data_IF_968882230160
#
_entry.id   IF_968882230160
#
_cell.length_a   1.000
_cell.length_b   1.000
_cell.length_c   1.000
_cell.angle_alpha   90.00
_cell.angle_beta   90.00
_cell.angle_gamma   90.00
#
_symmetry.space_group_name_H-M   'P 1'
#
loop_
_entity.id
_entity.type
_entity.pdbx_description
1 polymer ?
#
# COMPACT_ATOMS: atom_id res chain seq x y z
N UNK A 1 -12.60 -19.67 28.40
CA UNK A 1 -13.76 -19.16 27.31
C UNK A 1 -12.83 -18.95 26.20
N UNK A 2 -13.02 -20.00 25.44
CA UNK A 2 -11.99 -19.98 24.11
C UNK A 2 -12.64 -18.89 23.23
N UNK A 3 -11.31 -18.39 22.68
CA UNK A 3 -11.70 -17.47 21.73
C UNK A 3 -11.28 -17.83 20.28
N UNK A 4 -12.56 -17.79 19.75
CA UNK A 4 -12.80 -17.81 18.67
C UNK A 4 -12.06 -17.40 17.51
N UNK A 5 -10.58 -18.08 17.23
CA UNK A 5 -9.70 -17.29 16.67
C UNK A 5 -9.11 -18.08 15.42
N UNK A 6 -10.56 -17.71 14.67
CA UNK A 6 -10.91 -18.22 12.92
C UNK A 6 -12.03 -17.70 11.99
N UNK A 7 -12.25 -16.83 11.24
CA UNK A 7 -12.75 -16.61 10.59
C UNK A 7 -12.31 -15.08 9.56
N UNK A 8 -12.04 -15.98 8.59
CA UNK A 8 -11.52 -14.37 7.76
C UNK A 8 -10.28 -14.78 6.63
N UNK A 9 -9.03 -15.98 6.74
CA UNK A 9 -8.51 -16.33 5.67
C UNK A 9 -9.14 -16.86 4.55
N UNK A 10 -9.55 -14.81 3.50
CA UNK A 10 -9.65 -15.18 2.54
C UNK A 10 -8.49 -15.28 1.48
N UNK A 11 -8.80 -16.82 0.50
CA UNK A 11 -7.51 -17.15 -0.31
C UNK A 11 -7.60 -16.25 -1.07
N UNK A 12 -6.12 -15.53 -1.70
CA UNK A 12 -5.80 -14.30 -1.95
C UNK A 12 -4.97 -15.44 -3.58
N UNK A 13 -5.77 -15.33 -4.97
CA UNK A 13 -4.69 -15.72 -6.02
C UNK A 13 -3.63 -15.74 -6.36
N UNK A 14 -3.13 -16.92 -6.68
CA UNK A 14 -1.51 -16.62 -6.72
C UNK A 14 -0.59 -15.50 -7.92
N UNK A 15 -1.69 -14.96 -8.34
CA UNK A 15 -1.28 -13.51 -8.94
C UNK A 15 -0.37 -12.57 -7.93
N UNK A 16 -0.94 -12.30 -6.80
CA UNK A 16 -0.99 -11.28 -5.86
C UNK A 16 -0.24 -11.74 -4.67
N UNK A 17 1.28 -11.41 -5.20
CA UNK A 17 2.27 -11.32 -4.34
C UNK A 17 2.09 -10.59 -2.91
N UNK A 18 1.03 -10.15 -2.71
CA UNK A 18 0.86 -9.01 -1.37
C UNK A 18 0.44 -10.09 -0.34
N UNK A 19 0.88 -9.78 0.71
CA UNK A 19 0.56 -10.01 2.00
C UNK A 19 -0.75 -9.20 3.14
N UNK A 20 -1.93 -9.56 3.22
CA UNK A 20 -2.60 -8.59 4.25
C UNK A 20 -2.53 -8.91 5.31
N UNK A 21 -1.98 -7.70 6.42
CA UNK A 21 -2.37 -8.02 7.44
C UNK A 21 -3.46 -7.41 8.63
N UNK A 22 -4.18 -7.42 9.05
CA UNK A 22 -5.11 -6.44 9.69
C UNK A 22 -4.78 -6.32 11.39
N UNK A 23 -4.72 -5.60 11.44
CA UNK A 23 -4.05 -4.39 12.80
C UNK A 23 -5.00 -3.83 13.55
N UNK A 24 -5.72 -4.39 15.00
CA UNK A 24 -6.37 -3.23 15.73
C UNK A 24 -5.49 -2.04 16.97
N UNK A 25 -5.02 -1.53 16.67
CA UNK A 25 -4.38 -0.76 17.26
C UNK A 25 -5.45 -0.59 18.90
N UNK A 26 -4.31 -1.12 20.13
CA UNK A 26 -5.14 -1.48 21.30
C UNK A 26 -4.55 -0.13 21.88
N UNK A 27 -5.44 0.89 22.06
CA UNK A 27 -5.50 2.54 22.64
C UNK A 27 -6.49 3.06 22.61
N UNK A 28 -6.11 3.86 23.25
CA UNK A 28 -7.68 4.98 23.63
C UNK A 28 -8.10 5.70 21.91
N UNK A 29 -7.57 5.64 21.21
CA UNK A 29 -8.15 5.77 19.67
C UNK A 29 -8.39 4.25 19.02
N UNK A 30 -9.48 3.89 19.18
CA UNK A 30 -9.66 2.95 17.92
C UNK A 30 -9.78 2.99 16.24
N UNK A 31 -8.32 3.39 16.27
CA UNK A 31 -7.66 3.08 14.90
C UNK A 31 -7.54 1.49 14.15
N UNK A 32 -7.79 1.51 13.43
CA UNK A 32 -7.82 0.04 12.46
C UNK A 32 -6.50 0.08 11.38
N UNK A 33 -5.89 -0.80 11.43
CA UNK A 33 -4.48 -0.80 10.61
C UNK A 33 -4.79 -1.85 9.17
N UNK A 34 -4.86 -1.92 8.07
CA UNK A 34 -4.82 -2.93 7.11
C UNK A 34 -3.88 -2.67 6.32
N UNK A 35 -2.04 -3.72 6.35
CA UNK A 35 -1.04 -3.39 6.00
C UNK A 35 -1.01 -4.70 4.97
N UNK A 36 -0.42 -4.27 3.32
CA UNK A 36 0.10 -4.97 2.62
C UNK A 36 2.32 -4.45 2.79
N UNK A 37 2.01 -5.98 2.45
CA UNK A 37 3.83 -6.01 1.87
C UNK A 37 4.13 -6.60 1.01
N UNK A 38 5.10 -6.71 0.18
CA UNK A 38 5.15 -7.08 -1.00
C UNK A 38 6.62 -6.51 -1.53
N UNK A 39 7.47 -7.12 -2.20
CA UNK A 39 8.58 -7.14 -3.00
C UNK A 39 8.57 -6.20 -4.04
N UNK A 40 9.41 -5.45 -4.44
CA UNK A 40 9.27 -4.35 -5.33
C UNK A 40 9.64 -5.63 -6.76
N UNK A 41 9.14 -5.48 -7.69
CA UNK A 41 9.74 -5.93 -9.31
C UNK A 41 10.43 -4.56 -10.17
N UNK A 42 10.79 -5.03 -11.41
CA UNK A 42 11.72 -3.93 -11.67
C UNK A 42 10.56 -3.57 -12.64
N UNK A 43 9.67 -4.09 -12.68
CA UNK A 43 8.20 -3.08 -13.74
C UNK A 43 7.74 -2.25 -12.16
N UNK A 44 7.42 -2.24 -11.16
CA UNK A 44 7.57 -2.07 -9.95
C UNK A 44 7.73 -0.35 -9.55
N UNK A 45 9.35 -0.57 -10.25
CA UNK A 45 10.03 0.72 -10.30
C UNK A 45 9.79 1.59 -11.15
N UNK A 46 8.78 1.30 -12.07
CA UNK A 46 8.33 2.80 -13.26
C UNK A 46 7.15 2.89 -12.95
N UNK A 47 6.46 1.63 -12.34
CA UNK A 47 4.81 1.51 -12.15
C UNK A 47 4.20 0.87 -11.29
N UNK A 48 3.71 1.65 -10.77
CA UNK A 48 3.22 0.36 -9.43
C UNK A 48 1.56 0.04 -9.92
N UNK A 49 1.86 -1.17 -10.03
CA UNK A 49 0.43 -2.08 -10.77
C UNK A 49 -0.51 -1.95 -8.94
N UNK A 50 -1.88 -1.80 -8.77
CA UNK A 50 -2.46 -1.40 -7.67
C UNK A 50 -3.22 -2.56 -7.94
N UNK A 51 -3.24 -3.51 -6.62
CA UNK A 51 -3.58 -5.12 -7.12
C UNK A 51 -5.05 -5.01 -6.36
N UNK A 52 -5.96 -5.91 -6.63
CA UNK A 52 -7.25 -5.69 -5.74
C UNK A 52 -6.96 -5.62 -4.36
N UNK A 53 -6.38 -6.52 -3.62
CA UNK A 53 -6.53 -6.37 -2.18
C UNK A 53 -5.67 -4.78 -1.93
N UNK A 54 -5.07 -3.70 -2.46
CA UNK A 54 -4.58 -2.74 -2.16
C UNK A 54 -6.06 -1.52 -2.52
N UNK A 55 -7.17 -1.96 -3.56
CA UNK A 55 -8.32 -1.28 -4.10
C UNK A 55 -8.94 -1.59 -2.60
N UNK A 56 -8.91 -2.40 -2.21
CA UNK A 56 -9.52 -2.63 -0.66
C UNK A 56 -9.62 -1.80 0.16
N UNK A 57 -8.16 -1.44 0.06
CA UNK A 57 -7.67 0.10 1.02
C UNK A 57 -7.94 1.82 0.41
N UNK A 58 -7.58 1.45 -0.68
CA UNK A 58 -8.11 3.01 -1.20
C UNK A 58 -9.04 3.66 -1.47
N UNK A 59 -9.36 4.56 -1.63
CA UNK A 59 -10.81 5.30 -2.09
C UNK A 59 -11.50 4.73 -3.42
N UNK A 60 -12.85 4.49 -3.41
CA UNK A 60 -13.42 4.00 -4.35
C UNK A 60 -13.19 4.64 -6.16
N UNK A 61 -12.38 3.96 -6.69
CA UNK A 61 -11.68 4.36 -7.94
C UNK A 61 -12.89 4.72 -8.94
N UNK A 62 -12.64 5.75 -9.54
CA UNK A 62 -13.46 6.83 -10.90
C UNK A 62 -12.87 6.57 -12.16
N UNK A 63 -13.63 5.65 -12.48
CA UNK A 63 -13.70 5.22 -14.41
C UNK A 63 -12.96 6.61 -15.16
N UNK A 64 -13.52 7.90 -14.64
CA UNK A 64 -13.32 9.19 -15.42
C UNK A 64 -12.72 10.03 -14.83
N UNK A 65 -11.83 9.68 -14.15
CA UNK A 65 -10.99 11.13 -12.96
C UNK A 65 -9.75 10.28 -12.33
N UNK A 66 -8.70 10.95 -12.54
CA UNK A 66 -7.67 10.28 -11.40
C UNK A 66 -7.91 10.59 -10.30
N UNK A 67 -7.65 9.92 -9.04
CA UNK A 67 -8.19 9.86 -7.57
C UNK A 67 -6.50 10.45 -7.26
N UNK A 68 -6.50 11.53 -6.53
CA UNK A 68 -5.27 11.81 -5.96
C UNK A 68 -5.21 11.19 -4.34
N UNK A 69 -3.98 10.25 -3.98
CA UNK A 69 -3.75 9.90 -2.72
C UNK A 69 -2.77 10.51 -2.22
N UNK A 70 -3.03 10.98 -0.72
CA UNK A 70 -1.75 11.35 0.06
C UNK A 70 -1.13 10.25 0.84
N UNK A 71 -0.07 10.15 0.55
CA UNK A 71 0.75 8.71 1.36
C UNK A 71 1.75 9.80 1.98
N UNK A 72 2.03 9.28 3.59
CA UNK A 72 2.66 9.89 4.49
C UNK A 72 3.98 8.60 4.42
N UNK A 73 5.35 8.61 4.07
CA UNK A 73 6.35 7.88 4.09
C UNK A 73 6.34 7.90 5.55
N UNK A 74 6.76 6.80 6.58
CA UNK A 74 6.80 6.51 8.09
C UNK A 74 8.37 6.94 8.07
N UNK A 75 9.15 6.66 7.60
CA UNK A 75 10.82 6.68 7.42
C UNK A 75 11.18 8.28 7.39
N UNK A 76 10.84 8.47 6.70
CA UNK A 76 11.12 10.22 6.18
C UNK A 76 10.32 11.15 6.72
N UNK A 77 8.54 11.09 7.28
CA UNK A 77 8.22 11.80 7.15
C UNK A 77 7.71 12.87 5.93
N UNK A 78 8.38 12.64 4.53
CA UNK A 78 7.48 13.10 3.19
C UNK A 78 6.19 12.75 3.26
N UNK A 79 5.51 13.57 2.36
CA UNK A 79 4.34 13.56 1.70
C UNK A 79 4.51 13.38 0.68
N UNK A 80 3.86 12.21 0.13
CA UNK A 80 3.74 11.84 -1.63
C UNK A 80 2.31 11.81 -1.62
N UNK A 81 2.07 12.06 -3.00
CA UNK A 81 0.86 12.07 -3.86
C UNK A 81 0.58 11.76 -4.81
N UNK A 82 0.32 9.91 -4.99
CA UNK A 82 -0.20 9.39 -5.69
C UNK A 82 -1.44 9.42 -6.67
N UNK A 83 -1.51 9.40 -7.84
CA UNK A 83 -2.54 9.81 -8.92
C UNK A 83 -3.07 8.08 -9.48
N UNK A 84 -3.76 7.87 -8.60
CA UNK A 84 -4.69 6.33 -8.76
C UNK A 84 -5.78 6.55 -10.13
N UNK A 85 -5.10 6.10 -11.23
CA UNK A 85 -5.91 6.04 -12.46
C UNK A 85 -6.44 4.62 -12.51
N UNK A 86 -7.58 4.50 -13.09
CA UNK A 86 -8.57 3.12 -13.21
C UNK A 86 -9.03 3.49 -15.23
N UNK A 87 -8.41 3.08 -15.89
CA UNK A 87 -8.83 3.64 -17.42
C UNK A 87 -9.90 3.09 -17.57
N UNK A 88 -11.10 3.30 -18.39
CA UNK A 88 -12.09 2.61 -19.28
C UNK A 88 -11.55 1.73 -20.13
N UNK A 89 -12.24 0.03 -19.75
CA UNK A 89 -11.84 -0.94 -21.06
C UNK A 89 -11.22 -1.98 -19.97
N UNK A 90 -11.13 -2.18 -18.92
CA UNK A 90 -10.83 -3.56 -17.97
C UNK A 90 -9.17 -3.20 -17.69
N UNK A 91 -8.57 -2.40 -17.68
CA UNK A 91 -7.18 -2.21 -17.56
C UNK A 91 -7.03 -2.07 -15.64
N UNK A 92 -6.16 -2.49 -15.11
CA UNK A 92 -5.68 -2.33 -14.24
C UNK A 92 -5.57 -1.20 -13.31
N UNK A 93 -6.07 -1.06 -11.99
CA UNK A 93 -5.85 0.30 -11.58
C UNK A 93 -4.04 0.36 -11.54
N UNK A 94 -3.76 1.69 -11.29
CA UNK A 94 -2.60 2.04 -11.52
C UNK A 94 -2.17 3.27 -10.41
N UNK A 95 -1.12 3.70 -9.44
CA UNK A 95 -0.48 4.60 -9.68
C UNK A 95 -0.12 5.41 -10.81
N UNK A 96 -0.05 6.50 -11.01
CA UNK A 96 0.75 7.66 -12.73
C UNK A 96 1.96 7.68 -12.19
N UNK A 97 2.88 7.23 -12.92
CA UNK A 97 4.15 7.20 -13.23
C UNK A 97 4.99 8.56 -12.47
N UNK A 98 4.69 9.73 -12.48
CA UNK A 98 4.36 10.91 -12.43
C UNK A 98 4.75 11.50 -10.49
N UNK A 99 4.29 10.72 -9.68
CA UNK A 99 4.11 10.48 -8.68
C UNK A 99 4.68 9.64 -7.98
N UNK A 100 4.22 8.50 -8.46
CA UNK A 100 5.24 7.32 -8.27
C UNK A 100 6.56 7.41 -8.40
N UNK A 101 7.13 8.01 -9.71
CA UNK A 101 8.97 8.31 -9.72
C UNK A 101 9.43 8.63 -8.93
N UNK A 102 9.09 10.04 -8.79
CA UNK A 102 9.24 10.92 -7.82
C UNK A 102 9.46 9.68 -6.48
N UNK A 103 8.76 9.27 -5.73
CA UNK A 103 8.80 8.27 -4.33
C UNK A 103 10.55 7.06 -5.26
N UNK A 104 10.40 6.83 -6.15
CA UNK A 104 11.12 5.61 -6.43
C UNK A 104 12.21 6.55 -6.65
N UNK A 105 12.60 7.81 -7.05
CA UNK A 105 14.09 8.06 -7.19
C UNK A 105 14.31 8.74 -5.79
N UNK A 106 13.58 9.20 -5.21
CA UNK A 106 14.00 9.95 -3.96
C UNK A 106 14.26 8.76 -2.45
N UNK A 107 13.86 7.14 -2.46
CA UNK A 107 14.01 6.47 -1.95
C UNK A 107 15.10 5.62 -2.35
N UNK A 108 15.12 5.78 -3.84
CA UNK A 108 15.82 4.86 -4.92
C UNK A 108 16.12 3.47 -4.39
N UNK A 109 14.78 3.05 -4.63
CA UNK A 109 13.62 2.22 -4.73
C UNK A 109 14.24 1.24 -5.99
N UNK A 110 14.76 0.32 -6.01
CA UNK A 110 15.45 -1.01 -7.02
C UNK A 110 14.41 -2.48 -6.48
N UNK A 111 14.98 -3.19 -7.42
CA UNK A 111 14.53 -4.84 -7.61
C UNK A 111 14.53 -5.83 -6.42
N UNK A 112 13.67 -6.15 -5.70
CA UNK A 112 13.68 -6.73 -4.22
C UNK A 112 13.62 -6.28 -3.28
N UNK A 113 13.69 -4.78 -3.07
CA UNK A 113 13.39 -4.06 -1.97
C UNK A 113 11.94 -4.44 -1.60
N UNK A 114 11.75 -4.78 -0.38
CA UNK A 114 10.31 -4.59 0.33
C UNK A 114 9.56 -3.46 0.08
N UNK A 115 8.22 -3.31 -0.17
CA UNK A 115 7.45 -2.31 -0.11
C UNK A 115 6.51 -2.46 0.68
N UNK A 116 6.28 -1.77 1.87
CA UNK A 116 5.10 -1.63 3.21
C UNK A 116 4.03 -0.39 3.29
N UNK A 117 2.61 -0.84 2.70
CA UNK A 117 1.64 0.19 2.17
C UNK A 117 0.76 0.01 3.11
N UNK A 118 -0.07 0.68 3.86
CA UNK A 118 -0.78 0.72 4.64
C UNK A 118 -1.68 2.14 5.31
N UNK A 119 -3.02 1.56 5.14
CA UNK A 119 -3.92 2.62 5.62
C UNK A 119 -4.48 2.73 7.53
N UNK A 120 -4.16 3.59 7.82
CA UNK A 120 -5.16 3.80 9.30
C UNK A 120 -6.19 4.55 9.13
N UNK A 121 -7.04 4.01 9.77
CA UNK A 121 -8.59 4.49 9.95
C UNK A 121 -8.46 5.06 10.96
N UNK A 122 -8.66 6.47 11.20
CA UNK A 122 -9.20 6.92 12.75
C UNK A 122 -10.51 7.71 12.86
N UNK A 123 -11.70 8.06 13.71
CA UNK A 123 -12.78 8.25 13.43
C UNK A 123 -12.23 9.46 13.54
N UNK A 124 -11.56 10.75 14.05
CA UNK A 124 -11.30 11.79 13.97
C UNK A 124 -10.79 12.64 12.66
N UNK A 125 -9.79 11.73 12.16
CA UNK A 125 -9.04 12.20 11.21
C UNK A 125 -9.28 11.15 10.23
N UNK A 126 -10.32 10.57 9.78
CA UNK A 126 -10.58 9.43 8.46
C UNK A 126 -8.97 8.61 8.20
N UNK A 127 -9.12 8.17 6.58
CA UNK A 127 -8.33 7.34 6.39
C UNK A 127 -6.95 8.23 6.22
N UNK A 128 -5.61 8.00 6.72
CA UNK A 128 -4.38 8.30 6.39
C UNK A 128 -3.45 6.71 5.77
N UNK A 129 -3.32 6.99 4.73
CA UNK A 129 -2.44 6.30 3.92
C UNK A 129 -0.98 6.33 4.15
N UNK A 130 0.04 5.75 4.55
CA UNK A 130 1.61 5.65 4.69
C UNK A 130 2.18 4.16 3.65
N UNK A 131 3.42 4.41 3.63
CA UNK A 131 4.65 3.56 3.03
C UNK A 131 5.63 3.43 3.72
N UNK A 132 6.42 2.80 3.19
CA UNK A 132 7.98 2.58 4.16
C UNK A 132 8.61 1.55 3.08
N UNK A 133 9.88 2.01 3.24
CA UNK A 133 10.92 0.94 2.48
C UNK A 133 11.93 0.26 3.19
N UNK A 134 11.77 -1.09 3.48
CA UNK A 134 12.81 -1.58 3.44
C UNK A 134 13.76 -2.58 2.64
N UNK A 135 14.88 -2.22 2.74
CA UNK A 135 16.15 -2.84 1.86
C UNK A 135 16.78 -3.33 2.03
N UNK A 136 16.65 -5.01 1.94
CA UNK A 136 17.48 -6.34 2.51
C UNK A 136 18.20 -6.60 2.32
N UNK A 137 18.91 -5.87 0.87
CA UNK A 137 20.65 -5.88 0.51
C UNK A 137 21.33 -5.01 1.44
N UNK A 138 20.70 -3.99 1.49
CA UNK A 138 21.57 -2.89 2.91
C UNK A 138 21.94 -3.44 3.88
N UNK A 139 20.68 -4.02 4.62
CA UNK A 139 20.88 -4.64 5.78
C UNK A 139 20.29 -6.24 6.19
N UNK A 140 21.27 -6.92 5.69
CA UNK A 140 21.44 -8.25 5.73
C UNK A 140 21.10 -8.76 7.32
N UNK A 141 20.57 -9.02 7.65
CA UNK A 141 20.66 -9.81 9.22
C UNK A 141 22.05 -10.48 9.90
N UNK A 142 22.19 -10.02 10.62
CA UNK A 142 23.48 -10.60 11.06
C UNK A 142 23.75 -12.32 11.42
#
# INVERSE_FOLDING_TARGET
MEMEHDRFKKKLTASDHWRIQKFLAEGRCSCTSLRLTRSASASDVKRLVVTTAMLEMLPPVDPDRDIPIRVVDKQTHNVYEFKLSCRQGGRKPVFQSSGWTVFVIDRGIEAGDELYFWAEECLLHGTQYRIALYKPNLFPHP
#
